data_IF_640506761236
#
_entry.id   IF_640506761236
#
_cell.length_a   1.000
_cell.length_b   1.000
_cell.length_c   1.000
_cell.angle_alpha   90.00
_cell.angle_beta   90.00
_cell.angle_gamma   90.00
#
_symmetry.space_group_name_H-M   'P 1'
#
loop_
_entity.id
_entity.type
_entity.pdbx_description
1 polymer ?
#
# COMPACT_ATOMS: atom_id res chain seq x y z
N UNK A 1 -28.93 15.24 26.45
CA UNK A 1 -29.50 14.19 25.61
C UNK A 1 -28.43 14.43 23.99
N UNK A 2 -27.73 15.68 23.76
CA UNK A 2 -27.20 15.92 22.59
C UNK A 2 -25.47 14.96 22.79
N UNK A 3 -25.23 15.18 24.04
CA UNK A 3 -23.60 15.01 23.93
C UNK A 3 -23.35 13.39 23.85
N UNK A 4 -24.20 12.40 24.20
CA UNK A 4 -24.34 11.34 24.28
C UNK A 4 -24.58 10.66 22.91
N UNK A 5 -25.11 11.16 22.33
CA UNK A 5 -25.63 10.74 20.72
C UNK A 5 -24.04 10.78 19.84
N UNK A 6 -23.39 12.00 20.23
CA UNK A 6 -21.81 11.99 19.31
C UNK A 6 -21.06 11.22 19.96
N UNK A 7 -20.67 11.53 21.42
CA UNK A 7 -19.85 10.38 21.96
C UNK A 7 -20.03 8.90 21.74
N UNK A 8 -21.21 8.49 21.67
CA UNK A 8 -21.61 7.32 21.25
C UNK A 8 -21.49 6.80 19.48
N UNK A 9 -21.52 8.03 18.93
CA UNK A 9 -21.13 7.90 17.16
C UNK A 9 -19.94 7.28 17.13
N UNK A 10 -18.96 8.32 18.02
CA UNK A 10 -17.00 8.36 18.27
C UNK A 10 -16.58 7.43 18.94
N UNK A 11 -17.38 6.70 19.63
CA UNK A 11 -16.85 5.10 20.26
C UNK A 11 -17.25 4.58 19.19
N UNK A 12 -18.12 4.33 18.73
CA UNK A 12 -18.39 3.38 17.50
C UNK A 12 -17.56 3.75 16.67
N UNK A 13 -16.85 4.30 15.77
CA UNK A 13 -16.05 4.60 15.17
C UNK A 13 -15.14 4.38 14.95
N UNK A 14 -14.51 4.36 16.45
CA UNK A 14 -13.27 4.17 17.22
C UNK A 14 -13.18 2.69 16.71
N UNK A 15 -14.12 1.99 17.71
CA UNK A 15 -14.47 0.30 17.70
C UNK A 15 -13.98 -0.47 15.89
N UNK A 16 -15.00 0.87 15.02
CA UNK A 16 -14.96 0.07 13.26
C UNK A 16 -13.54 0.15 13.15
N UNK A 17 -12.86 1.63 12.83
CA UNK A 17 -11.77 1.68 12.75
C UNK A 17 -10.50 0.54 13.09
N UNK A 18 -10.57 0.20 14.57
CA UNK A 18 -9.81 -0.97 15.00
C UNK A 18 -9.95 -2.17 14.40
N UNK A 19 -11.01 -2.65 14.19
CA UNK A 19 -11.78 -3.85 13.60
C UNK A 19 -11.32 -3.78 12.24
N UNK A 20 -11.64 -2.71 11.45
CA UNK A 20 -11.09 -3.00 9.85
C UNK A 20 -9.46 -2.98 9.70
N UNK A 21 -8.78 -2.00 10.84
CA UNK A 21 -7.30 -2.38 10.63
C UNK A 21 -6.68 -3.64 10.80
N UNK A 22 -7.50 -4.52 11.89
CA UNK A 22 -7.06 -5.92 12.55
C UNK A 22 -7.38 -6.55 11.47
N UNK A 23 -8.37 -6.45 10.62
CA UNK A 23 -8.64 -7.47 9.30
C UNK A 23 -7.68 -7.19 8.64
N UNK A 24 -7.70 -5.90 8.20
CA UNK A 24 -6.35 -5.55 6.78
C UNK A 24 -4.73 -6.29 7.10
N UNK A 25 -4.35 -5.88 8.65
CA UNK A 25 -3.21 -6.53 8.82
C UNK A 25 -3.59 -7.64 9.12
N UNK A 26 -4.03 -8.90 9.35
CA UNK A 26 -4.08 -10.05 9.44
C UNK A 26 -3.96 -10.62 7.89
N UNK A 27 -4.91 -9.85 7.52
CA UNK A 27 -4.73 -10.57 5.59
C UNK A 27 -3.56 -10.04 4.99
N UNK A 28 -3.16 -8.96 5.45
CA UNK A 28 -1.82 -8.78 4.48
C UNK A 28 -0.28 -8.88 5.17
N UNK A 29 -0.51 -9.40 6.35
CA UNK A 29 0.36 -10.47 7.12
C UNK A 29 0.51 -11.80 6.45
N UNK A 30 -1.21 -12.41 6.25
CA UNK A 30 -0.85 -13.64 5.72
C UNK A 30 -0.58 -13.66 4.34
N UNK A 31 -0.80 -12.53 3.42
CA UNK A 31 -0.11 -12.85 1.85
C UNK A 31 0.93 -12.27 1.84
N UNK A 32 1.93 -12.08 2.47
CA UNK A 32 3.10 -11.72 2.81
C UNK A 32 3.99 -12.99 3.10
N UNK A 33 3.49 -13.89 3.98
CA UNK A 33 4.02 -15.25 4.19
C UNK A 33 3.75 -15.85 3.10
N UNK A 34 2.86 -15.91 2.48
CA UNK A 34 2.55 -16.80 1.56
C UNK A 34 3.40 -16.15 0.04
N UNK A 35 4.10 -15.32 0.01
CA UNK A 35 5.09 -14.46 -0.88
C UNK A 35 4.43 -13.89 -2.16
N UNK A 36 2.77 -13.30 -1.98
CA UNK A 36 2.01 -13.12 -2.27
C UNK A 36 1.83 -11.70 -2.21
N UNK A 37 2.75 -10.60 -2.20
CA UNK A 37 3.32 -9.48 -1.83
C UNK A 37 2.58 -8.42 -2.87
N UNK A 38 2.55 -8.76 -4.03
CA UNK A 38 1.47 -7.63 -4.97
C UNK A 38 0.20 -7.44 -4.28
N UNK A 39 -0.38 -8.88 -3.94
CA UNK A 39 -1.87 -9.22 -3.41
C UNK A 39 -1.63 -8.64 -2.46
N UNK A 40 -0.80 -8.72 -1.36
CA UNK A 40 -0.64 -8.11 -0.10
C UNK A 40 -0.91 -6.39 0.16
N UNK A 41 -0.20 -5.76 -0.89
CA UNK A 41 -0.45 -4.44 -1.21
C UNK A 41 -1.68 -3.89 -1.76
N UNK A 42 -2.33 -4.89 -2.74
CA UNK A 42 -3.46 -4.33 -3.10
C UNK A 42 -4.33 -4.51 -1.70
N UNK A 43 -4.48 -5.39 -1.07
CA UNK A 43 -5.52 -5.49 0.19
C UNK A 43 -5.11 -5.01 0.98
N UNK A 44 -3.97 -4.52 1.34
CA UNK A 44 -3.61 -3.31 1.91
C UNK A 44 -4.51 -1.66 1.69
N UNK A 45 -4.39 -1.27 0.34
CA UNK A 45 -5.06 -0.22 -0.24
C UNK A 45 -6.28 -0.29 0.07
N UNK A 46 -6.87 -1.32 -0.41
CA UNK A 46 -8.32 -1.67 0.12
C UNK A 46 -9.30 -1.43 1.31
N UNK A 47 -8.27 -1.89 2.32
CA UNK A 47 -8.59 -2.03 3.91
C UNK A 47 -8.22 -0.71 4.45
N UNK A 48 -7.00 0.35 3.81
CA UNK A 48 -6.53 1.70 4.04
C UNK A 48 -8.09 2.40 3.43
N UNK A 49 -8.53 2.66 2.53
CA UNK A 49 -10.00 2.43 1.46
C UNK A 49 -11.35 2.53 2.80
N UNK A 50 -11.39 1.07 2.75
CA UNK A 50 -12.37 1.21 3.61
C UNK A 50 -12.29 2.10 4.65
N UNK A 51 -11.24 2.39 5.62
CA UNK A 51 -10.98 2.70 7.06
C UNK A 51 -11.41 4.34 6.68
N UNK A 52 -10.72 4.77 5.62
CA UNK A 52 -10.96 6.65 5.16
C UNK A 52 -12.49 7.06 5.15
N UNK A 53 -13.29 5.48 4.25
CA UNK A 53 -14.75 5.99 3.85
C UNK A 53 -15.69 5.72 5.32
N UNK A 54 -15.18 5.37 6.13
CA UNK A 54 -15.81 4.82 7.01
C UNK A 54 -15.52 6.58 8.25
N UNK A 55 -14.22 6.86 8.40
CA UNK A 55 -13.92 8.18 8.75
C UNK A 55 -14.82 9.18 8.19
N UNK A 56 -14.71 9.33 6.70
CA UNK A 56 -15.65 10.75 6.17
C UNK A 56 -16.69 10.69 6.48
N UNK A 57 -17.12 8.81 5.98
CA UNK A 57 -18.83 9.33 6.65
C UNK A 57 -19.27 9.49 8.20
N UNK A 58 -18.88 9.00 9.04
CA UNK A 58 -18.74 9.80 10.64
C UNK A 58 -18.80 10.82 10.61
N UNK A 59 -17.91 11.70 10.05
CA UNK A 59 -17.22 13.04 10.20
C UNK A 59 -18.70 13.64 9.71
N UNK A 60 -19.18 12.91 7.91
CA UNK A 60 -19.83 13.74 7.79
C UNK A 60 -21.46 14.15 8.74
N UNK A 61 -21.68 12.64 9.39
CA UNK A 61 -22.64 12.22 10.13
C UNK A 61 -22.67 13.33 11.44
N UNK A 62 -21.65 13.55 11.73
CA UNK A 62 -21.05 14.52 12.94
C UNK A 62 -21.24 15.88 12.88
N UNK A 63 -20.91 16.34 11.33
CA UNK A 63 -21.14 17.71 11.24
C UNK A 63 -22.79 18.11 10.99
N UNK A 64 -23.40 17.42 10.32
CA UNK A 64 -24.94 17.07 10.27
C UNK A 64 -25.85 17.12 11.43
N UNK A 65 -25.47 16.50 12.57
CA UNK A 65 -25.91 16.48 14.19
C UNK A 65 -25.23 17.93 14.77
N UNK A 66 -24.36 18.50 14.59
CA UNK A 66 -23.74 19.49 15.35
C UNK A 66 -24.21 21.09 15.00
N UNK A 67 -24.01 20.78 13.30
CA UNK A 67 -25.42 22.13 12.79
C UNK A 67 -26.79 22.67 13.50
N UNK A 68 -27.43 21.40 13.78
CA UNK A 68 -28.64 21.44 13.94
C UNK A 68 -28.50 21.40 15.81
N UNK A 69 -27.44 21.59 16.96
CA UNK A 69 -27.12 22.19 18.27
C UNK A 69 -26.44 22.75 17.84
N UNK A 70 -26.84 24.43 18.32
CA UNK A 70 -25.56 25.39 18.65
C UNK A 70 -24.62 25.06 19.57
N UNK A 71 -23.31 24.62 18.74
CA UNK A 71 -21.67 24.68 18.80
C UNK A 71 -21.30 24.61 20.51
N UNK A 72 -21.67 25.29 21.22
CA UNK A 72 -20.73 25.10 23.24
C UNK A 72 -20.83 23.85 23.84
N UNK A 73 -20.07 22.90 23.26
CA UNK A 73 -19.86 22.29 24.41
C UNK A 73 -18.77 20.58 23.73
N UNK A 74 -19.04 20.52 22.21
CA UNK A 74 -18.87 19.22 21.17
C UNK A 74 -16.99 19.25 21.17
N UNK A 75 -16.29 20.21 21.63
CA UNK A 75 -15.31 21.06 21.24
C UNK A 75 -13.86 19.15 22.00
N UNK A 76 -14.34 19.40 23.36
CA UNK A 76 -12.87 18.56 23.78
C UNK A 76 -13.54 17.48 23.56
N UNK A 77 -14.86 16.76 24.26
CA UNK A 77 -14.64 15.02 23.66
C UNK A 77 -14.31 14.49 22.34
N UNK A 78 -14.80 15.97 21.27
CA UNK A 78 -14.27 15.57 20.07
C UNK A 78 -12.87 15.61 19.65
N UNK A 79 -12.64 16.76 20.59
CA UNK A 79 -10.80 16.60 20.29
C UNK A 79 -9.93 15.45 20.97
N UNK A 80 -10.79 14.85 21.87
CA UNK A 80 -10.10 13.62 22.72
C UNK A 80 -10.37 12.47 22.44
N UNK A 81 -11.13 12.38 21.38
CA UNK A 81 -11.36 11.27 20.46
C UNK A 81 -10.64 11.37 19.22
N UNK A 82 -10.60 12.44 18.79
CA UNK A 82 -9.69 12.96 17.35
C UNK A 82 -8.41 12.18 17.59
N UNK A 83 -7.98 12.41 18.99
CA UNK A 83 -6.20 12.31 19.08
C UNK A 83 -6.40 10.61 19.20
N UNK A 84 -7.30 9.93 19.62
CA UNK A 84 -7.34 8.30 19.87
C UNK A 84 -8.05 8.21 18.51
N UNK A 85 -8.25 8.42 18.04
CA UNK A 85 -8.21 8.49 16.09
C UNK A 85 -6.85 8.09 15.66
N UNK A 86 -5.95 9.65 15.97
CA UNK A 86 -4.81 9.79 15.37
C UNK A 86 -3.54 8.62 16.16
N UNK A 87 -3.83 8.02 16.77
CA UNK A 87 -3.30 7.10 17.71
C UNK A 87 -3.51 5.38 16.85
N UNK A 88 -4.84 5.04 16.95
CA UNK A 88 -4.62 4.10 15.88
C UNK A 88 -4.42 4.08 14.74
N UNK A 89 -4.25 5.72 13.58
CA UNK A 89 -3.94 5.61 12.93
C UNK A 89 -2.47 5.86 12.79
N UNK A 90 -1.73 5.65 13.84
CA UNK A 90 -0.18 5.52 14.36
C UNK A 90 0.18 3.93 14.20
N UNK A 91 -0.60 3.56 15.03
CA UNK A 91 -0.41 2.06 15.54
C UNK A 91 -0.38 1.44 14.16
N UNK A 92 -1.85 1.42 13.29
CA UNK A 92 -1.86 0.62 12.06
C UNK A 92 -0.58 1.54 11.02
N UNK A 93 0.03 2.41 10.76
CA UNK A 93 1.00 2.75 10.07
C UNK A 93 2.24 1.89 10.76
N UNK A 94 2.42 1.78 11.82
CA UNK A 94 3.64 0.46 12.68
C UNK A 94 3.49 -0.63 12.17
N UNK A 95 2.84 -1.02 12.48
CA UNK A 95 2.23 -2.36 11.94
C UNK A 95 2.44 -2.56 10.53
N UNK A 96 1.91 -1.56 9.51
CA UNK A 96 2.48 -1.92 7.90
C UNK A 96 3.89 -1.91 8.31
N UNK A 97 4.82 -0.78 8.64
CA UNK A 97 6.39 -0.61 9.04
C UNK A 97 6.53 -2.02 9.61
N UNK A 98 6.33 -2.66 10.36
CA UNK A 98 6.88 -4.18 10.65
C UNK A 98 6.66 -4.75 9.91
N UNK A 99 5.73 -4.97 9.16
CA UNK A 99 4.98 -6.16 7.85
C UNK A 99 5.84 -5.97 6.89
N UNK A 100 5.93 -4.81 6.49
CA UNK A 100 7.13 -4.51 4.96
C UNK A 100 8.39 -4.82 5.79
N UNK A 101 9.02 -4.28 6.48
CA UNK A 101 10.12 -4.70 7.15
C UNK A 101 10.65 -5.86 7.08
N UNK A 102 9.85 -6.84 7.49
CA UNK A 102 10.05 -8.37 7.70
C UNK A 102 9.68 -9.03 6.62
N UNK A 103 9.56 -8.47 5.29
CA UNK A 103 9.53 -9.33 4.04
C UNK A 103 10.58 -8.53 2.50
N UNK A 104 10.39 -7.33 2.99
CA UNK A 104 11.69 -6.31 2.51
C UNK A 104 11.11 -6.03 0.78
N UNK A 105 12.25 -5.56 -0.29
CA UNK A 105 11.64 -5.43 -1.66
C UNK A 105 10.96 -4.06 -1.93
N UNK A 106 10.69 -4.08 -3.43
CA UNK A 106 10.02 -2.90 -3.88
C UNK A 106 8.14 -3.17 -3.68
N UNK A 107 8.00 -4.12 -3.29
CA UNK A 107 6.56 -4.35 -3.08
C UNK A 107 6.16 -4.21 -1.60
N UNK A 108 6.75 -4.33 -0.81
CA UNK A 108 7.21 -3.89 0.92
C UNK A 108 7.30 -2.19 1.15
N UNK A 109 7.89 -2.12 0.04
CA UNK A 109 8.40 -0.14 0.01
C UNK A 109 7.42 0.43 -0.39
N UNK A 110 6.16 -0.21 -1.05
CA UNK A 110 5.14 0.51 -1.66
C UNK A 110 3.90 0.30 -0.43
N UNK A 111 3.87 -0.97 0.51
CA UNK A 111 3.30 -0.92 1.71
C UNK A 111 3.50 0.38 2.33
N UNK A 112 4.58 0.36 3.20
CA UNK A 112 5.03 1.95 3.41
C UNK A 112 4.63 2.93 3.12
N UNK A 113 4.41 3.06 1.87
CA UNK A 113 4.42 4.41 0.74
C UNK A 113 2.88 4.77 1.04
N UNK A 114 1.96 3.58 1.00
CA UNK A 114 0.86 3.73 1.46
C UNK A 114 0.27 3.95 2.74
N UNK A 115 0.65 3.17 4.16
CA UNK A 115 0.59 3.69 5.22
C UNK A 115 0.86 5.35 5.57
N UNK A 116 2.03 5.59 4.89
CA UNK A 116 2.62 6.94 4.95
C UNK A 116 1.52 7.66 4.38
N UNK A 117 1.27 7.56 2.92
CA UNK A 117 0.23 8.91 2.33
C UNK A 117 -1.37 8.72 3.66
N UNK A 118 -1.40 7.26 3.84
CA UNK A 118 -2.48 7.31 4.32
C UNK A 118 -2.89 7.83 5.64
N UNK A 119 -1.93 7.91 6.76
CA UNK A 119 -1.73 8.65 8.17
C UNK A 119 -1.47 9.91 7.98
N UNK A 120 -0.98 10.26 6.80
CA UNK A 120 -0.81 11.91 6.58
C UNK A 120 -2.21 12.33 6.35
N UNK A 121 -2.98 11.91 5.36
CA UNK A 121 -4.18 12.63 4.78
C UNK A 121 -5.23 12.02 5.87
N UNK A 122 -5.22 11.34 5.89
CA UNK A 122 -6.44 10.93 7.15
C UNK A 122 -5.91 11.33 8.46
N UNK A 123 -4.95 12.15 9.10
CA UNK A 123 -4.97 12.99 10.36
C UNK A 123 -5.32 14.68 10.02
N UNK A 124 -5.14 15.14 8.24
CA UNK A 124 -5.83 16.49 8.06
C UNK A 124 -7.48 16.41 7.77
N UNK A 125 -7.84 15.27 7.66
CA UNK A 125 -9.36 14.87 7.51
C UNK A 125 -10.05 14.75 9.09
N UNK A 126 -9.25 14.44 9.73
CA UNK A 126 -9.74 14.31 11.24
C UNK A 126 -9.29 16.00 11.79
N UNK A 127 -9.10 17.14 11.22
CA UNK A 127 -9.61 18.05 11.88
C UNK A 127 -11.22 18.72 11.46
N UNK A 128 -11.88 18.28 11.37
CA UNK A 128 -13.30 18.09 11.43
C UNK A 128 -14.79 19.17 10.80
N UNK A 129 -14.21 19.15 9.47
CA UNK A 129 -15.15 19.58 8.69
C UNK A 129 -15.27 18.55 6.88
N UNK A 130 -16.69 18.10 6.90
CA UNK A 130 -16.86 16.97 5.97
C UNK A 130 -15.95 17.11 5.16
N UNK A 131 -16.19 18.74 4.48
CA UNK A 131 -15.82 19.11 3.19
C UNK A 131 -13.89 18.80 3.29
N UNK A 132 -13.13 18.91 4.17
CA UNK A 132 -11.99 18.29 4.82
C UNK A 132 -11.82 16.87 4.80
N UNK A 133 -12.79 16.23 4.96
CA UNK A 133 -12.66 14.82 4.72
C UNK A 133 -13.23 14.32 3.62
N UNK A 134 -13.60 15.06 2.53
CA UNK A 134 -14.26 14.50 1.28
C UNK A 134 -12.67 14.81 0.23
N UNK A 135 -12.18 15.78 0.81
CA UNK A 135 -11.03 16.08 -0.16
C UNK A 135 -10.25 14.95 0.38
N UNK A 136 -9.87 14.81 1.82
CA UNK A 136 -8.84 14.18 1.69
C UNK A 136 -8.92 12.47 1.41
N UNK A 137 -10.52 12.12 1.25
CA UNK A 137 -10.62 11.23 0.78
C UNK A 137 -10.44 11.02 -0.67
N UNK A 138 -10.99 12.30 -1.70
CA UNK A 138 -10.31 12.06 -3.30
C UNK A 138 -8.70 12.19 -2.78
N UNK A 139 -8.56 13.05 -2.31
CA UNK A 139 -6.52 12.77 -2.67
C UNK A 139 -5.96 11.78 -2.18
N UNK A 140 -6.44 10.68 -0.98
CA UNK A 140 -5.94 9.60 -0.77
C UNK A 140 -6.44 8.39 -2.06
N UNK A 141 -7.21 8.66 -2.61
CA UNK A 141 -7.76 7.47 -3.90
C UNK A 141 -6.74 8.02 -4.86
N UNK A 142 -6.44 9.00 -5.59
CA UNK A 142 -5.79 9.92 -6.17
C UNK A 142 -3.84 9.14 -5.48
N UNK A 143 -3.64 9.73 -4.41
CA UNK A 143 -2.12 8.89 -4.12
C UNK A 143 -2.03 7.69 -4.02
N UNK A 144 -3.42 6.39 -3.23
CA UNK A 144 -3.53 4.98 -3.85
C UNK A 144 -2.96 4.90 -5.20
N UNK A 145 -3.88 5.55 -5.87
CA UNK A 145 -3.86 5.12 -7.66
C UNK A 145 -2.63 5.42 -8.28
N UNK A 146 -1.88 6.43 -7.60
CA UNK A 146 -0.38 6.29 -8.07
C UNK A 146 0.72 5.29 -7.52
N UNK A 147 0.52 5.29 -6.02
CA UNK A 147 1.55 4.37 -5.03
C UNK A 147 1.31 2.77 -5.53
N UNK A 148 0.27 2.74 -6.50
CA UNK A 148 -0.13 1.25 -6.92
C UNK A 148 -0.55 0.97 -8.17
N UNK A 149 -0.04 2.06 -8.83
CA UNK A 149 0.03 1.77 -10.26
C UNK A 149 0.99 0.52 -10.78
N UNK A 150 2.50 0.52 -10.04
CA UNK A 150 3.11 -0.31 -10.83
C UNK A 150 3.12 -1.70 -10.02
N UNK A 151 1.58 -1.79 -9.17
CA UNK A 151 1.14 -3.30 -8.47
C UNK A 151 0.40 -3.68 -9.06
N UNK A 152 -0.79 -2.74 -9.49
CA UNK A 152 -1.62 -3.29 -10.35
C UNK A 152 -1.46 -3.34 -11.70
N UNK A 153 -0.41 -2.96 -12.36
CA UNK A 153 0.03 -3.07 -14.06
C UNK A 153 0.27 -4.35 -13.35
N UNK A 154 -0.55 -5.31 -14.22
CA UNK A 154 0.17 -6.87 -15.45
C UNK A 154 1.30 -6.00 -16.30
N UNK A 155 2.30 -6.02 -16.49
CA UNK A 155 3.32 -5.53 -17.17
C UNK A 155 2.87 -6.06 -18.04
N UNK A 156 2.54 -5.37 -19.06
CA UNK A 156 2.60 -6.35 -20.61
C UNK A 156 3.47 -6.26 -21.05
N UNK A 157 4.72 -7.36 -20.94
CA UNK A 157 5.50 -8.22 -21.47
C UNK A 157 5.33 -8.39 -22.99
N UNK A 158 6.00 -7.28 -24.15
CA UNK A 158 5.70 -7.66 -25.59
C UNK A 158 6.71 -8.58 -25.58
N UNK A 159 7.05 -9.90 -26.16
CA UNK A 159 7.76 -10.70 -26.49
C UNK A 159 7.52 -11.47 -27.68
N UNK A 160 9.09 -11.71 -28.41
CA UNK A 160 8.71 -12.00 -29.88
C UNK A 160 9.27 -13.81 -29.09
N UNK A 161 8.25 -14.86 -29.70
CA UNK A 161 8.05 -16.10 -29.51
C UNK A 161 8.27 -16.59 -30.76
N UNK A 162 9.09 -17.85 -31.20
CA UNK A 162 9.39 -18.48 -32.04
C UNK A 162 8.16 -19.09 -32.33
N UNK A 163 7.46 -19.53 -33.79
CA UNK A 163 6.64 -19.79 -34.31
C UNK A 163 5.58 -21.61 -33.87
N UNK A 164 6.91 -22.15 -33.62
CA UNK A 164 6.77 -23.35 -32.46
C UNK A 164 6.18 -23.29 -31.20
N UNK A 165 6.72 -22.29 -30.83
CA UNK A 165 6.88 -22.43 -29.12
C UNK A 165 4.93 -21.45 -28.87
N UNK A 166 4.54 -20.52 -30.21
CA UNK A 166 3.42 -20.26 -29.82
C UNK A 166 2.07 -21.28 -30.61
N UNK A 167 2.70 -22.31 -31.45
CA UNK A 167 1.39 -23.18 -31.61
C UNK A 167 1.46 -24.20 -30.68
N UNK A 168 2.31 -24.45 -29.43
CA UNK A 168 2.15 -24.91 -27.98
C UNK A 168 1.40 -24.31 -27.38
N UNK A 169 1.63 -23.26 -27.09
CA UNK A 169 0.34 -22.82 -26.03
C UNK A 169 -0.88 -21.98 -26.43
N UNK A 170 -1.03 -22.47 -28.38
CA UNK A 170 -2.34 -22.11 -28.59
C UNK A 170 -3.10 -23.67 -28.37
N UNK A 171 -2.26 -24.88 -28.23
CA UNK A 171 -2.85 -26.27 -28.10
C UNK A 171 -3.24 -26.30 -26.82
N UNK A 172 -2.31 -25.75 -25.94
CA UNK A 172 -2.85 -25.71 -24.64
C UNK A 172 -4.02 -25.04 -24.20
N UNK A 173 -3.44 -23.37 -24.64
CA UNK A 173 -4.97 -22.97 -24.55
C UNK A 173 -6.53 -23.33 -24.95
N UNK A 174 -6.32 -24.12 -26.35
CA UNK A 174 -7.38 -24.97 -27.16
C UNK A 174 -7.91 -25.76 -26.51
N UNK A 175 -7.04 -26.75 -25.71
CA UNK A 175 -7.50 -27.68 -25.02
C UNK A 175 -8.42 -27.07 -23.49
N UNK A 176 -8.05 -26.21 -23.30
CA UNK A 176 -8.74 -25.62 -21.72
C UNK A 176 -7.90 -25.73 -20.75
N UNK A 177 -6.31 -25.77 -20.91
CA UNK A 177 -5.45 -26.03 -19.93
C UNK A 177 -4.98 -24.51 -19.47
N UNK A 178 -5.04 -23.67 -20.07
CA UNK A 178 -5.24 -22.53 -19.61
C UNK A 178 -6.11 -21.57 -20.26
N UNK A 179 -6.51 -20.44 -19.92
CA UNK A 179 -7.95 -19.86 -20.46
C UNK A 179 -7.29 -17.99 -21.10
N UNK A 180 -6.07 -18.74 -21.29
CA UNK A 180 -5.74 -17.50 -22.18
C UNK A 180 -4.31 -17.18 -22.55
N UNK A 181 -3.63 -17.48 -23.96
CA UNK A 181 -2.08 -17.21 -24.28
C UNK A 181 -1.30 -16.39 -23.23
N UNK A 182 -2.01 -15.55 -22.64
CA UNK A 182 -0.66 -14.92 -21.53
C UNK A 182 -0.86 -15.38 -20.01
N UNK A 183 -1.69 -15.55 -20.03
CA UNK A 183 -1.83 -17.00 -18.63
C UNK A 183 -0.97 -18.04 -19.23
N UNK A 184 -0.65 -18.83 -19.91
CA UNK A 184 0.04 -19.75 -20.08
C UNK A 184 1.25 -19.49 -20.41
N UNK A 185 1.74 -18.14 -20.96
CA UNK A 185 3.44 -17.36 -21.27
C UNK A 185 3.26 -17.14 -19.63
N UNK A 186 2.59 -16.18 -19.46
CA UNK A 186 2.90 -16.35 -17.65
C UNK A 186 3.68 -17.67 -16.36
N UNK A 187 2.88 -18.37 -16.54
CA UNK A 187 3.06 -20.06 -16.18
C UNK A 187 4.34 -20.25 -16.36
N UNK A 188 4.71 -20.16 -17.90
CA UNK A 188 5.84 -20.47 -18.50
C UNK A 188 7.58 -19.74 -17.80
N UNK A 189 7.13 -18.46 -18.27
CA UNK A 189 7.83 -17.47 -17.57
C UNK A 189 8.36 -17.86 -16.04
N UNK A 190 7.17 -17.94 -15.02
CA UNK A 190 7.71 -18.40 -13.71
C UNK A 190 8.15 -19.56 -13.99
N UNK A 191 8.24 -20.47 -14.32
CA UNK A 191 8.57 -21.79 -14.22
C UNK A 191 10.11 -21.93 -14.62
N UNK A 192 10.33 -21.08 -15.78
CA UNK A 192 11.60 -20.94 -16.51
C UNK A 192 12.66 -20.53 -15.70
N UNK A 193 11.78 -19.35 -14.71
CA UNK A 193 12.12 -18.46 -13.41
C UNK A 193 12.59 -19.27 -12.43
N UNK A 194 12.16 -20.37 -12.17
CA UNK A 194 12.00 -21.33 -10.80
C UNK A 194 13.01 -22.18 -11.52
N UNK A 195 13.23 -22.78 -12.62
CA UNK A 195 14.22 -23.92 -12.91
C UNK A 195 15.50 -23.33 -12.93
N UNK A 196 15.56 -21.67 -12.71
CA UNK A 196 16.69 -20.76 -13.24
C UNK A 196 17.39 -20.19 -11.97
N UNK A 197 16.57 -20.59 -11.02
CA UNK A 197 16.37 -19.56 -9.68
C UNK A 197 18.19 -19.36 -9.15
N UNK A 198 18.87 -20.36 -9.36
CA UNK A 198 20.37 -21.03 -8.86
C UNK A 198 21.34 -19.82 -9.45
N UNK A 199 20.81 -19.86 -11.05
CA UNK A 199 22.57 -19.33 -11.57
C UNK A 199 22.02 -17.56 -11.76
N UNK A 200 20.41 -17.28 -11.70
CA UNK A 200 19.82 -16.17 -11.95
C UNK A 200 20.60 -15.06 -10.26
N UNK A 201 20.05 -16.04 -9.07
CA UNK A 201 20.64 -15.28 -7.90
C UNK A 201 22.02 -15.21 -7.46
N UNK A 202 23.49 -16.22 -8.25
CA UNK A 202 24.68 -15.66 -8.77
C UNK A 202 24.77 -14.51 -9.88
N UNK A 203 23.86 -14.56 -11.02
CA UNK A 203 24.03 -13.25 -11.85
C UNK A 203 23.84 -11.79 -10.69
N UNK A 204 22.70 -12.14 -10.45
CA UNK A 204 22.01 -10.68 -9.75
C UNK A 204 23.43 -10.45 -8.34
N UNK A 205 23.93 -11.32 -7.66
CA UNK A 205 24.81 -11.24 -6.88
C UNK A 205 26.35 -10.57 -7.37
N UNK A 206 26.65 -10.74 -8.31
CA UNK A 206 27.99 -10.54 -9.48
C UNK A 206 27.43 -8.65 -9.59
N UNK A 207 25.91 -8.54 -10.78
CA UNK A 207 25.65 -7.01 -10.75
C UNK A 207 26.08 -6.40 -9.72
N UNK A 208 25.14 -6.64 -8.43
CA UNK A 208 25.22 -5.81 -7.30
C UNK A 208 26.77 -5.29 -6.91
N UNK A 209 27.59 -6.09 -7.21
CA UNK A 209 28.98 -6.07 -6.39
C UNK A 209 29.28 -5.17 -8.14
N UNK A 210 28.87 -5.43 -9.13
CA UNK A 210 29.66 -4.16 -10.01
C UNK A 210 29.03 -2.79 -10.32
N UNK A 211 27.91 -2.89 -8.90
CA UNK A 211 27.58 -1.66 -9.00
C UNK A 211 28.07 -0.88 -7.56
N UNK A 212 28.32 -2.00 -6.59
CA UNK A 212 28.83 -1.27 -5.63
C UNK A 212 30.68 -0.66 -5.79
N UNK A 213 31.11 -1.12 -7.08
CA UNK A 213 32.25 -1.44 -7.17
C UNK A 213 32.77 0.26 -8.04
N UNK A 214 31.70 0.23 -8.81
CA UNK A 214 31.62 1.37 -9.86
C UNK A 214 30.73 2.58 -8.60
N UNK A 215 30.13 2.98 -7.63
CA UNK A 215 29.62 3.35 -7.08
C UNK A 215 31.39 4.25 -5.92
N UNK A 216 31.82 3.06 -5.40
CA UNK A 216 33.37 3.62 -4.77
C UNK A 216 34.41 3.99 -5.44
N UNK A 217 34.46 3.56 -6.57
CA UNK A 217 35.35 4.32 -7.54
C UNK A 217 35.19 5.71 -7.98
N UNK A 218 33.35 6.25 -8.06
CA UNK A 218 32.79 7.15 -8.45
C UNK A 218 33.45 8.71 -7.06
N UNK A 219 32.75 7.43 -5.61
CA UNK A 219 33.12 8.42 -4.86
C UNK A 219 34.85 8.53 -4.67
N UNK A 220 35.73 7.92 -4.48
CA UNK A 220 37.01 7.63 -4.84
C UNK A 220 37.82 9.16 -5.53
N UNK A 221 37.37 9.38 -6.75
CA UNK A 221 37.49 9.93 -7.67
C UNK A 221 36.97 11.47 -7.23
N UNK A 222 35.38 11.72 -7.01
CA UNK A 222 35.17 12.91 -6.42
C UNK A 222 35.72 13.02 -4.87
N UNK A 223 36.06 12.14 -4.59
CA UNK A 223 36.85 12.43 -3.08
C UNK A 223 38.60 13.20 -3.70
N UNK A 224 38.60 12.51 -4.56
CA UNK A 224 40.41 13.09 -5.06
C UNK A 224 39.97 14.57 -5.78
N UNK A 225 38.91 14.42 -6.35
CA UNK A 225 38.75 15.86 -6.83
C UNK A 225 38.43 17.04 -5.83
N UNK A 226 38.06 16.53 -4.84
CA UNK A 226 38.36 18.07 -3.30
C UNK A 226 39.42 18.07 -2.73
N UNK A 227 40.15 16.92 -2.84
CA UNK A 227 41.30 16.87 -1.92
C UNK A 227 42.43 17.91 -2.69
N UNK A 228 42.58 17.46 -4.02
CA UNK A 228 43.59 18.04 -5.29
C UNK A 228 43.13 19.74 -5.61
N UNK A 229 42.09 20.47 -4.76
CA UNK A 229 41.80 21.69 -5.27
C UNK A 229 42.33 22.97 -3.92
N UNK A 230 43.38 22.68 -3.70
CA UNK A 230 44.27 23.77 -2.60
C UNK A 230 45.48 23.86 -3.22
#
# INVERSE_FOLDING_TARGET
>A
MGEDVVGEKLRSLLARVRELAGETESRVEALFKEGRSSEAVKVLAEGLEKIAKEITETVKSLEASAGAQGGKGLGKEVDELRRRIEAELDELKRSIDRIASTYGGRTASKAVELGNVFSKTMKEALKLTARAAEDAWKNLEEGFREVTRVVYESVVVSARLPSNDIEVIDRLVQAGIFKSRSEAVAFFTRKGIEASSEWIKKALERAERIKELKSSLRSEVEEYLKSGGS
#
